data_IF_635484819814
#
_entry.id   IF_635484819814
#
_cell.length_a   1.000
_cell.length_b   1.000
_cell.length_c   1.000
_cell.angle_alpha   90.00
_cell.angle_beta   90.00
_cell.angle_gamma   90.00
#
_symmetry.space_group_name_H-M   'P 1'
#
loop_
_entity.id
_entity.type
_entity.pdbx_description
1 polymer ?
#
# COMPACT_ATOMS: atom_id res chain seq x y z
N UNK A 1 15.54 23.88 -5.52
CA UNK A 1 14.38 24.10 -5.62
C UNK A 1 13.64 22.86 -5.91
N UNK A 2 12.38 22.96 -4.88
CA UNK A 2 12.18 21.67 -4.39
C UNK A 2 10.98 20.71 -5.25
N UNK A 3 10.80 20.03 -6.11
CA UNK A 3 10.56 19.03 -6.73
C UNK A 3 9.42 18.58 -5.38
N UNK A 4 8.13 19.50 -5.26
CA UNK A 4 7.60 18.81 -4.04
C UNK A 4 7.00 17.73 -4.79
N UNK A 5 6.68 16.96 -3.40
CA UNK A 5 6.12 15.23 -3.98
C UNK A 5 4.66 15.77 -3.86
N UNK A 6 3.78 16.27 -4.70
CA UNK A 6 2.19 15.80 -4.47
C UNK A 6 1.75 15.09 -4.08
N UNK A 7 1.35 14.75 -2.85
CA UNK A 7 0.82 13.77 -1.98
C UNK A 7 -0.13 14.18 -1.39
N UNK A 8 -1.66 13.46 -1.57
CA UNK A 8 -1.98 12.07 -2.31
C UNK A 8 -1.97 12.53 -3.88
N UNK A 9 -1.25 11.19 -4.58
CA UNK A 9 -1.42 11.00 -6.07
C UNK A 9 -2.99 11.43 -6.40
N UNK A 10 -3.71 12.37 -7.14
CA UNK A 10 -4.92 12.88 -7.40
C UNK A 10 -5.03 12.70 -8.91
N UNK A 11 -6.11 11.42 -8.63
CA UNK A 11 -6.97 11.04 -9.85
C UNK A 11 -7.99 11.40 -10.02
N UNK A 12 -8.18 11.95 -11.48
CA UNK A 12 -9.42 12.25 -11.81
C UNK A 12 -10.65 11.41 -12.20
N UNK A 13 -12.05 11.83 -11.74
CA UNK A 13 -12.56 11.24 -11.86
C UNK A 13 -13.08 10.01 -13.41
N UNK A 14 -12.56 10.64 -14.43
CA UNK A 14 -13.08 9.50 -15.44
C UNK A 14 -11.50 9.52 -15.76
N UNK A 15 -10.35 9.00 -15.21
CA UNK A 15 -9.38 8.85 -15.42
C UNK A 15 -9.29 7.05 -15.45
N UNK A 16 -9.24 7.00 -16.90
CA UNK A 16 -8.89 5.41 -17.59
C UNK A 16 -7.78 5.31 -18.27
N UNK A 17 -7.24 4.15 -17.99
CA UNK A 17 -5.83 3.56 -19.04
C UNK A 17 -6.76 2.57 -19.68
N UNK A 18 -6.38 2.71 -21.29
CA UNK A 18 -6.91 1.67 -21.37
C UNK A 18 -5.64 0.34 -21.59
N UNK A 19 -6.41 -1.22 -21.70
CA UNK A 19 -5.83 -2.29 -21.53
C UNK A 19 -5.31 -2.58 -22.37
N UNK A 20 -4.93 -2.27 -23.87
CA UNK A 20 -3.79 -2.55 -24.74
C UNK A 20 -2.63 -1.83 -24.63
N UNK A 21 -2.26 -0.92 -23.51
CA UNK A 21 -1.25 -0.71 -23.42
C UNK A 21 -0.16 -1.73 -21.97
N UNK A 22 -0.97 -2.78 -21.68
CA UNK A 22 -0.34 -3.28 -20.38
C UNK A 22 -0.46 -5.39 -20.56
N UNK A 23 0.24 -5.87 -20.17
CA UNK A 23 0.55 -6.75 -20.48
C UNK A 23 -0.69 -7.70 -19.19
N UNK A 24 -1.53 -7.91 -19.83
CA UNK A 24 -3.00 -8.63 -18.96
C UNK A 24 -2.93 -10.16 -18.55
N UNK A 25 -3.23 -10.58 -17.73
CA UNK A 25 -3.06 -12.45 -17.63
C UNK A 25 -4.37 -12.68 -18.61
N UNK A 26 -4.38 -13.55 -19.14
CA UNK A 26 -5.73 -14.12 -20.18
C UNK A 26 -7.08 -14.45 -19.40
N UNK A 27 -6.20 -14.89 -18.31
CA UNK A 27 -7.30 -15.26 -17.44
C UNK A 27 -8.38 -13.85 -16.49
N UNK A 28 -7.83 -12.42 -16.76
CA UNK A 28 -8.86 -11.62 -15.98
C UNK A 28 -9.32 -10.59 -17.98
N UNK A 29 -8.82 -11.00 -18.94
CA UNK A 29 -9.23 -10.65 -20.21
C UNK A 29 -10.42 -9.86 -20.58
N UNK A 30 -11.37 -10.82 -19.91
CA UNK A 30 -13.08 -10.51 -20.32
C UNK A 30 -13.16 -9.75 -18.65
N UNK A 31 -12.71 -9.81 -17.65
CA UNK A 31 -13.02 -9.27 -17.05
C UNK A 31 -12.65 -7.69 -16.10
N UNK A 32 -11.82 -7.15 -17.04
CA UNK A 32 -11.62 -5.95 -16.42
C UNK A 32 -11.80 -4.61 -17.84
N UNK A 33 -12.19 -3.49 -17.17
CA UNK A 33 -12.65 -2.71 -18.47
C UNK A 33 -11.10 -1.56 -18.63
N UNK A 34 -10.77 -1.00 -17.38
CA UNK A 34 -9.58 -0.51 -17.34
C UNK A 34 -8.29 -0.95 -16.75
N UNK A 35 -7.52 -0.10 -16.67
CA UNK A 35 -6.31 0.40 -15.75
C UNK A 35 -6.61 1.93 -14.51
N UNK A 36 -6.67 1.80 -13.52
CA UNK A 36 -6.96 2.96 -12.58
C UNK A 36 -5.26 3.76 -12.55
N UNK A 37 -4.14 2.94 -12.03
CA UNK A 37 -2.83 3.22 -11.68
C UNK A 37 -2.28 1.78 -11.76
N UNK A 38 -1.09 2.63 -12.90
CA UNK A 38 -0.20 2.26 -13.32
C UNK A 38 0.91 1.01 -12.12
N UNK A 39 1.46 0.02 -12.57
CA UNK A 39 2.46 -0.52 -11.10
C UNK A 39 3.67 0.47 -11.07
N UNK A 40 4.56 1.01 -11.94
CA UNK A 40 5.34 1.75 -11.34
C UNK A 40 4.99 3.34 -10.84
N UNK A 41 3.42 3.35 -10.86
CA UNK A 41 3.31 4.47 -10.23
C UNK A 41 2.78 4.46 -8.92
N UNK A 42 2.50 3.08 -8.01
CA UNK A 42 2.13 2.61 -7.15
C UNK A 42 3.42 2.48 -6.24
N UNK A 43 4.42 1.36 -7.21
CA UNK A 43 5.98 1.52 -6.49
C UNK A 43 6.87 2.99 -6.39
N UNK A 44 6.73 3.83 -6.94
CA UNK A 44 7.25 4.98 -6.76
C UNK A 44 6.05 5.97 -5.54
N UNK A 45 5.26 5.98 -5.28
CA UNK A 45 4.36 6.35 -4.46
C UNK A 45 4.69 5.62 -2.94
N UNK A 46 4.97 4.07 -3.35
CA UNK A 46 5.46 3.54 -1.96
C UNK A 46 6.80 4.10 -1.31
N UNK A 47 7.29 4.47 -2.76
CA UNK A 47 8.97 4.59 -2.40
C UNK A 47 9.25 5.93 -1.39
N UNK A 48 8.14 6.72 -2.33
CA UNK A 48 7.85 8.04 -1.38
C UNK A 48 7.42 8.26 0.11
N UNK A 49 6.66 7.26 0.41
CA UNK A 49 5.94 7.32 1.69
C UNK A 49 7.11 6.56 2.70
N UNK A 50 7.96 5.61 2.02
CA UNK A 50 8.96 4.87 2.99
C UNK A 50 9.83 5.88 3.79
N UNK A 51 10.48 7.33 2.52
CA UNK A 51 10.90 7.79 2.89
C UNK A 51 10.17 9.05 3.81
N UNK A 52 9.15 9.67 3.40
CA UNK A 52 8.37 10.28 4.76
C UNK A 52 8.55 9.54 5.93
N UNK A 53 7.86 8.45 5.92
CA UNK A 53 7.86 7.45 7.18
C UNK A 53 8.72 7.45 7.90
N UNK A 54 10.12 7.04 7.47
CA UNK A 54 11.71 7.45 8.47
C UNK A 54 11.99 8.98 8.59
N UNK A 55 11.02 9.78 7.90
CA UNK A 55 11.91 11.74 8.26
C UNK A 55 10.90 11.81 9.88
N UNK A 56 9.43 11.18 9.55
CA UNK A 56 9.14 11.68 10.45
C UNK A 56 9.18 10.75 11.87
N UNK A 57 9.60 9.65 11.65
CA UNK A 57 10.03 8.83 12.98
C UNK A 57 11.17 9.17 13.02
N UNK A 58 12.28 9.08 12.88
CA UNK A 58 13.74 9.02 13.07
C UNK A 58 14.21 7.69 13.25
N UNK A 59 14.93 8.14 14.33
CA UNK A 59 15.59 6.59 14.86
C UNK A 59 15.19 6.32 16.14
N UNK A 60 14.11 5.40 15.61
CA UNK A 60 12.97 4.98 16.70
C UNK A 60 12.62 3.70 16.33
N UNK A 61 12.22 2.64 17.43
CA UNK A 61 11.82 1.24 17.20
C UNK A 61 10.07 1.94 16.34
N UNK A 62 10.16 0.76 15.35
CA UNK A 62 8.81 0.98 14.80
C UNK A 62 8.38 -0.14 14.69
N UNK A 63 7.01 -0.52 15.15
CA UNK A 63 6.12 -1.54 14.79
C UNK A 63 5.17 -1.25 13.49
N UNK A 64 4.93 -1.75 12.36
CA UNK A 64 4.24 -2.01 11.31
C UNK A 64 3.25 -3.07 11.37
N UNK A 65 2.30 -2.75 11.41
CA UNK A 65 1.32 -3.24 11.45
C UNK A 65 0.30 -3.66 10.37
N UNK A 66 0.03 -5.00 9.79
CA UNK A 66 -0.98 -5.16 8.12
C UNK A 66 -2.12 -5.65 8.89
N UNK A 67 -3.03 -4.83 7.86
CA UNK A 67 -4.47 -5.49 7.83
C UNK A 67 -4.46 -6.53 6.96
N UNK A 68 -4.93 -7.35 6.88
CA UNK A 68 -5.12 -8.85 6.23
C UNK A 68 -6.69 -8.52 5.57
N UNK A 69 -6.98 -9.42 4.52
CA UNK A 69 -6.26 -9.93 3.23
C UNK A 69 -5.78 -8.84 2.35
N UNK A 70 -6.07 -7.74 1.71
CA UNK A 70 -6.41 -6.78 1.01
C UNK A 70 -4.68 -6.01 0.78
N UNK A 71 -4.35 -6.19 2.37
CA UNK A 71 -2.77 -4.67 2.07
C UNK A 71 -1.67 -5.43 1.98
N UNK A 72 -2.06 -7.22 1.54
CA UNK A 72 -0.45 -7.72 1.87
C UNK A 72 0.29 -7.04 0.67
N UNK A 73 0.18 -7.02 -0.43
CA UNK A 73 0.97 -6.96 -1.27
C UNK A 73 1.62 -5.23 -1.12
N UNK A 74 0.98 -4.34 -0.86
CA UNK A 74 1.42 -3.06 -0.69
C UNK A 74 2.32 -3.18 0.96
N UNK A 75 1.80 -3.95 1.91
CA UNK A 75 2.60 -3.94 3.30
C UNK A 75 4.13 -4.48 2.83
N UNK A 76 4.28 -5.52 2.20
CA UNK A 76 5.35 -6.26 1.41
C UNK A 76 6.04 -5.49 0.66
N UNK A 77 5.49 -4.71 -0.13
CA UNK A 77 6.54 -3.19 -0.66
C UNK A 77 7.16 -2.26 0.04
N UNK A 78 5.82 -1.59 1.00
CA UNK A 78 6.40 -0.98 1.97
C UNK A 78 7.09 -1.47 2.76
N UNK A 79 7.14 -2.16 3.70
CA UNK A 79 8.25 -2.85 3.99
C UNK A 79 9.71 -3.23 3.56
N UNK A 80 9.94 -3.14 2.09
CA UNK A 80 11.01 -3.74 1.35
C UNK A 80 11.59 -1.93 1.27
N UNK A 81 10.88 -0.60 0.91
CA UNK A 81 11.30 0.16 0.77
C UNK A 81 11.88 0.93 1.95
N UNK A 82 10.97 0.77 3.48
CA UNK A 82 11.08 1.23 4.62
C UNK A 82 12.37 0.61 4.99
N UNK A 83 12.69 -0.65 4.99
CA UNK A 83 13.93 -1.32 5.23
C UNK A 83 14.99 -0.89 4.88
N UNK A 84 14.73 -0.76 3.20
CA UNK A 84 15.98 0.51 2.47
C UNK A 84 16.47 1.80 3.54
N UNK A 85 15.35 2.68 3.02
CA UNK A 85 15.30 4.06 4.14
C UNK A 85 15.56 3.95 5.33
N UNK A 86 15.61 3.07 5.73
CA UNK A 86 16.08 3.12 7.68
C UNK A 86 16.95 2.37 7.81
N UNK A 87 17.94 1.86 6.85
CA UNK A 87 19.15 0.81 6.78
C UNK A 87 20.41 1.87 7.82
N UNK A 88 20.69 3.09 7.90
CA UNK A 88 21.12 3.34 8.78
C UNK A 88 20.34 3.57 10.39
N UNK A 89 19.08 3.07 10.47
CA UNK A 89 18.63 3.26 11.76
C UNK A 89 19.23 1.91 12.39
N UNK A 90 19.18 1.69 14.03
CA UNK A 90 19.84 1.03 14.86
C UNK A 90 19.04 -0.03 15.75
N UNK A 91 17.65 0.30 15.01
CA UNK A 91 16.53 -0.49 15.39
C UNK A 91 15.66 -0.96 14.50
N UNK A 92 15.28 -2.63 14.51
CA UNK A 92 14.67 -2.98 14.18
C UNK A 92 13.21 -2.93 13.69
N UNK A 93 12.85 -2.67 12.13
CA UNK A 93 11.26 -3.32 12.08
C UNK A 93 10.64 -3.93 12.45
N UNK A 94 10.04 -4.28 13.53
CA UNK A 94 8.82 -5.39 13.71
C UNK A 94 7.66 -5.26 13.70
N UNK A 95 6.99 -6.28 13.04
CA UNK A 95 5.56 -6.82 11.85
C UNK A 95 4.49 -7.17 12.60
N UNK A 96 3.80 -6.97 13.01
CA UNK A 96 2.60 -7.27 13.38
C UNK A 96 1.25 -7.34 12.25
N UNK A 97 0.51 -8.74 12.55
CA UNK A 97 -0.80 -8.83 11.58
C UNK A 97 -1.94 -8.92 12.15
N UNK A 98 -3.13 -8.17 11.72
CA UNK A 98 -4.31 -8.20 12.15
C UNK A 98 -5.34 -8.68 10.86
N UNK A 99 -6.62 -9.16 11.20
CA UNK A 99 -7.54 -9.07 10.57
C UNK A 99 -8.87 -8.42 10.82
N UNK A 100 -8.93 -7.24 9.88
CA UNK A 100 -10.07 -6.93 10.54
C UNK A 100 -11.42 -6.50 9.48
N UNK A 101 -12.53 -6.89 9.77
CA UNK A 101 -13.56 -7.39 9.25
C UNK A 101 -14.79 -6.03 9.55
N UNK A 102 -15.24 -5.53 8.07
CA UNK A 102 -16.01 -4.08 8.99
C UNK A 102 -17.19 -4.26 7.80
N UNK A 103 -17.12 -5.22 6.73
CA UNK A 103 -18.12 -5.33 5.48
C UNK A 103 -18.36 -6.95 5.07
N UNK A 104 -19.69 -7.49 5.12
CA UNK A 104 -20.32 -8.37 4.41
C UNK A 104 -20.99 -7.77 3.68
N UNK A 105 -20.42 -8.12 1.98
CA UNK A 105 -20.64 -7.90 0.50
C UNK A 105 -20.45 -6.64 0.12
N UNK A 106 -21.39 -5.38 -0.33
CA UNK A 106 -20.82 -4.38 0.30
C UNK A 106 -21.26 -3.49 0.88
N UNK A 107 -22.07 -3.66 1.60
CA UNK A 107 -22.57 -2.81 2.38
C UNK A 107 -21.55 -2.87 4.12
N UNK A 108 -21.38 -2.00 4.56
CA UNK A 108 -20.28 -1.34 5.87
C UNK A 108 -21.71 -2.31 7.08
N UNK A 109 -21.16 -2.97 7.96
CA UNK A 109 -22.36 -3.37 9.00
C UNK A 109 -22.08 -2.44 10.32
N UNK A 110 -21.59 -1.48 10.00
CA UNK A 110 -21.68 -0.55 11.40
C UNK A 110 -20.98 -0.78 12.45
N UNK A 111 -20.18 -2.38 12.81
CA UNK A 111 -19.31 -2.63 13.29
C UNK A 111 -18.02 -3.12 12.95
N UNK A 112 -17.22 -2.68 13.63
CA UNK A 112 -15.54 -3.23 13.11
C UNK A 112 -15.05 -3.92 14.15
N UNK A 113 -15.03 -5.78 13.41
CA UNK A 113 -14.24 -6.41 13.93
C UNK A 113 -12.88 -6.50 14.30
N UNK A 114 -11.97 -6.93 14.99
CA UNK A 114 -10.59 -6.53 15.12
C UNK A 114 -10.39 -7.89 15.79
N UNK A 115 -9.39 -8.91 14.69
CA UNK A 115 -8.43 -10.43 15.68
C UNK A 115 -7.50 -9.93 15.45
N UNK A 116 -6.62 -10.41 16.65
CA UNK A 116 -4.77 -10.43 16.36
C UNK A 116 -4.84 -12.09 15.93
N UNK A 117 -3.59 -11.68 14.67
CA UNK A 117 -3.18 -13.28 14.23
C UNK A 117 -2.05 -13.37 14.53
N UNK A 118 -2.70 -14.40 16.14
CA UNK A 118 -1.18 -14.94 16.52
C UNK A 118 -1.00 -16.40 15.83
N UNK A 119 0.40 -16.14 15.56
CA UNK A 119 0.69 -17.83 14.51
C UNK A 119 1.14 -18.59 16.34
#
# INVERSE_FOLDING_TARGET
MENNGVFPVEIGDNYELPLSGFSIPRCYEDDLSAVLIEYPVIQNRIRGMAVEINSRIGDKPLVLICVLKGSFRFFSDLLQKLSEARSNCGWPIRVEFIRARSYIDQKSTGNVFIEELNN
#
